data_IF_515092619503
#
_entry.id   IF_515092619503
#
_cell.length_a   1.000
_cell.length_b   1.000
_cell.length_c   1.000
_cell.angle_alpha   90.00
_cell.angle_beta   90.00
_cell.angle_gamma   90.00
#
_symmetry.space_group_name_H-M   'P 1'
#
loop_
_entity.id
_entity.type
_entity.pdbx_description
1 polymer ?
#
# COMPACT_ATOMS: atom_id res chain seq x y z
N UNK A 1 -31.07 21.13 -6.27
CA UNK A 1 -30.88 20.40 -7.52
C UNK A 1 -30.06 19.03 -7.58
N UNK A 2 -30.48 18.22 -8.29
CA UNK A 2 -29.77 16.52 -8.15
C UNK A 2 -28.60 16.74 -8.64
N UNK A 3 -27.37 16.27 -8.33
CA UNK A 3 -26.42 17.05 -9.16
C UNK A 3 -25.55 15.55 -9.99
N UNK A 4 -25.52 16.65 -11.11
CA UNK A 4 -25.49 15.85 -12.48
C UNK A 4 -24.71 15.24 -12.35
N UNK A 5 -24.72 14.08 -13.22
CA UNK A 5 -23.44 13.08 -13.26
C UNK A 5 -22.38 13.94 -14.12
N UNK A 6 -21.22 14.34 -13.55
CA UNK A 6 -20.33 15.04 -14.03
C UNK A 6 -19.38 14.12 -15.16
N UNK A 7 -19.57 13.45 -15.43
CA UNK A 7 -18.82 12.36 -16.66
C UNK A 7 -19.56 12.73 -17.77
N UNK A 8 -19.45 12.55 -19.15
CA UNK A 8 -20.23 12.63 -20.18
C UNK A 8 -20.19 11.17 -20.69
N UNK A 9 -21.22 10.42 -20.74
CA UNK A 9 -22.18 9.17 -20.94
C UNK A 9 -20.98 8.50 -22.18
N UNK A 10 -20.47 9.31 -23.35
CA UNK A 10 -20.03 9.04 -24.57
C UNK A 10 -18.85 9.35 -24.51
N UNK A 11 -17.68 8.91 -23.20
CA UNK A 11 -16.48 9.32 -22.82
C UNK A 11 -15.70 7.57 -23.70
N UNK A 12 -15.39 7.65 -24.63
CA UNK A 12 -14.43 6.63 -25.37
C UNK A 12 -13.67 6.19 -24.81
N UNK A 13 -13.61 4.27 -24.57
CA UNK A 13 -12.75 3.96 -23.75
C UNK A 13 -11.64 3.71 -24.47
N UNK A 14 -10.40 3.79 -23.70
CA UNK A 14 -9.09 3.47 -24.09
C UNK A 14 -8.61 2.64 -24.61
N UNK A 15 -8.32 2.17 -25.60
CA UNK A 15 -8.09 0.60 -26.63
C UNK A 15 -6.17 0.52 -26.20
N UNK A 16 -5.81 -0.70 -26.52
CA UNK A 16 -4.64 -0.91 -26.62
C UNK A 16 -4.70 -2.75 -26.99
N UNK A 17 -3.52 -3.03 -27.64
CA UNK A 17 -3.43 -4.29 -28.52
C UNK A 17 -2.54 -5.06 -28.05
N UNK A 18 -1.83 -5.34 -26.89
CA UNK A 18 -1.10 -5.82 -26.43
C UNK A 18 -0.94 -5.97 -24.66
N UNK A 19 -1.54 -4.80 -24.13
CA UNK A 19 -1.95 -4.94 -23.00
C UNK A 19 -1.90 -3.58 -22.26
N UNK A 20 -2.53 -3.55 -20.71
CA UNK A 20 -3.01 -2.27 -20.41
C UNK A 20 -3.07 -2.51 -18.71
N UNK A 21 -2.85 -1.15 -18.24
CA UNK A 21 -2.71 -1.16 -16.81
C UNK A 21 -3.65 0.53 -17.01
N UNK A 22 -4.57 -0.23 -15.43
CA UNK A 22 -5.34 0.84 -15.38
C UNK A 22 -5.49 0.70 -13.56
N UNK A 23 -5.16 1.88 -13.37
CA UNK A 23 -5.10 2.34 -11.78
C UNK A 23 -5.27 3.71 -11.31
N UNK A 24 -5.56 3.88 -10.50
CA UNK A 24 -5.99 5.24 -9.85
C UNK A 24 -4.95 6.33 -9.45
N UNK A 25 -3.59 6.18 -9.88
CA UNK A 25 -2.47 6.94 -10.26
C UNK A 25 -1.96 6.74 -11.51
N UNK A 26 -1.71 8.04 -12.49
CA UNK A 26 -0.44 8.15 -13.90
C UNK A 26 0.26 7.79 -13.45
N UNK A 27 1.35 8.16 -13.05
CA UNK A 27 2.65 7.28 -12.19
C UNK A 27 2.83 6.16 -12.19
N UNK A 28 1.69 5.35 -11.23
CA UNK A 28 1.48 3.53 -11.23
C UNK A 28 1.03 3.52 -12.20
N UNK A 29 0.74 3.77 -12.65
CA UNK A 29 -0.19 3.01 -14.29
C UNK A 29 1.05 2.87 -15.34
N UNK A 30 2.09 3.99 -15.48
CA UNK A 30 2.87 4.11 -16.37
C UNK A 30 4.37 3.13 -16.16
N UNK A 31 4.23 3.05 -14.69
CA UNK A 31 5.21 2.23 -14.06
C UNK A 31 4.74 0.77 -14.58
N UNK A 32 3.65 0.54 -14.45
CA UNK A 32 3.12 -0.87 -14.45
C UNK A 32 3.16 -1.32 -16.44
N UNK A 33 3.26 -0.03 -17.22
CA UNK A 33 2.85 0.02 -18.35
C UNK A 33 4.62 -0.52 -18.86
N UNK A 34 5.45 0.33 -17.98
CA UNK A 34 6.25 0.01 -18.38
C UNK A 34 6.94 -1.48 -18.42
N UNK A 35 7.02 -2.07 -17.31
CA UNK A 35 7.02 -3.43 -16.81
C UNK A 35 6.34 -4.54 -17.89
N UNK A 36 5.31 -4.13 -18.52
CA UNK A 36 4.69 -4.97 -19.43
C UNK A 36 5.18 -4.60 -20.63
N UNK A 37 6.09 -3.51 -20.90
CA UNK A 37 6.91 -2.91 -22.41
C UNK A 37 8.27 -3.59 -22.37
N UNK A 38 9.18 -3.64 -20.95
CA UNK A 38 10.10 -4.72 -20.98
C UNK A 38 10.16 -6.13 -21.00
N UNK A 39 8.68 -6.68 -21.16
CA UNK A 39 8.84 -8.01 -20.99
C UNK A 39 8.11 -8.51 -20.09
N UNK A 40 7.34 -8.20 -19.05
CA UNK A 40 7.20 -8.54 -18.03
C UNK A 40 5.95 -9.08 -18.15
N UNK A 41 5.37 -9.59 -17.49
CA UNK A 41 3.98 -10.32 -17.14
C UNK A 41 2.81 -9.54 -16.34
N UNK A 42 1.48 -9.94 -16.57
CA UNK A 42 0.41 -8.92 -15.95
C UNK A 42 0.84 -9.20 -14.16
N UNK A 43 1.53 -10.19 -13.67
CA UNK A 43 1.39 -10.40 -12.23
C UNK A 43 2.54 -9.27 -12.05
N UNK A 44 3.49 -9.40 -12.89
CA UNK A 44 4.81 -8.41 -12.33
C UNK A 44 5.11 -7.09 -12.51
N UNK A 45 3.78 -6.44 -13.60
CA UNK A 45 2.91 -5.21 -13.88
C UNK A 45 2.46 -4.63 -12.99
N UNK A 46 1.40 -5.94 -11.84
CA UNK A 46 0.69 -5.53 -10.94
C UNK A 46 1.33 -5.07 -9.38
N UNK A 47 2.37 -6.05 -9.34
CA UNK A 47 3.14 -6.09 -8.44
C UNK A 47 4.15 -4.32 -8.80
N UNK A 48 4.67 -4.05 -9.47
CA UNK A 48 5.25 -2.90 -9.83
C UNK A 48 4.44 -1.61 -9.79
N UNK A 49 2.77 -1.84 -10.13
CA UNK A 49 2.19 -0.62 -10.17
C UNK A 49 1.54 -0.44 -8.12
N UNK A 50 1.40 -1.70 -7.63
CA UNK A 50 1.23 -1.55 -6.74
C UNK A 50 2.20 -0.67 -5.55
N UNK A 51 3.52 -1.44 -5.93
CA UNK A 51 4.36 -0.47 -4.74
C UNK A 51 4.66 0.98 -5.67
N UNK A 52 4.23 1.45 -6.90
CA UNK A 52 4.31 2.49 -6.55
C UNK A 52 2.98 3.70 -6.42
N UNK A 53 1.86 2.74 -6.43
CA UNK A 53 0.50 3.11 -5.51
C UNK A 53 1.01 3.37 -4.14
N UNK A 54 2.00 2.73 -2.97
CA UNK A 54 1.90 2.65 -2.08
C UNK A 54 2.67 4.03 -2.11
N UNK A 55 3.54 4.77 -2.43
CA UNK A 55 3.92 5.81 -3.02
C UNK A 55 3.27 7.25 -3.30
N UNK A 56 3.00 7.25 -4.68
CA UNK A 56 2.03 8.50 -5.25
C UNK A 56 0.41 8.44 -4.10
N UNK A 57 0.43 7.47 -4.41
CA UNK A 57 -0.92 7.33 -4.11
C UNK A 57 -1.70 6.94 -2.02
N UNK A 58 -1.17 7.80 -1.07
CA UNK A 58 -0.67 7.72 0.13
C UNK A 58 -1.92 7.05 0.95
N UNK A 59 -3.00 7.79 0.34
CA UNK A 59 -4.73 7.81 0.89
C UNK A 59 -5.06 6.06 0.69
N UNK A 60 -4.41 5.39 -0.19
CA UNK A 60 -4.91 4.02 -0.37
C UNK A 60 -3.76 2.98 -0.60
N UNK A 61 -2.90 3.44 -1.44
CA UNK A 61 -2.00 2.66 -2.05
C UNK A 61 -1.41 2.23 -0.54
N UNK A 62 -0.48 1.01 -0.19
CA UNK A 62 0.00 0.53 1.52
C UNK A 62 1.34 -0.26 0.93
N UNK A 63 2.17 0.08 1.44
CA UNK A 63 3.01 -1.46 2.63
C UNK A 63 2.19 -1.59 3.90
N UNK A 64 1.61 -1.18 4.31
CA UNK A 64 1.42 -0.78 6.23
C UNK A 64 0.07 -1.21 6.20
N UNK A 65 -0.91 -1.70 4.76
CA UNK A 65 -2.22 -2.42 4.88
C UNK A 65 -2.17 -3.76 4.18
N UNK A 66 -3.62 -4.52 3.87
CA UNK A 66 -3.58 -5.47 2.94
C UNK A 66 -4.68 -5.38 1.83
N UNK A 67 -4.39 -6.35 1.30
CA UNK A 67 -5.34 -6.33 -0.18
C UNK A 67 -5.88 -8.07 -0.36
N UNK A 68 -6.02 -8.32 -1.56
CA UNK A 68 -6.65 -8.95 -2.51
C UNK A 68 -6.18 -8.85 -4.09
N UNK A 69 -5.42 -10.45 -4.79
CA UNK A 69 -5.02 -10.44 -5.81
C UNK A 69 -5.59 -11.45 -6.54
N UNK A 70 -6.79 -11.32 -7.96
CA UNK A 70 -7.36 -12.58 -8.39
C UNK A 70 -6.26 -12.63 -9.82
N UNK A 71 -5.93 -13.37 -10.14
CA UNK A 71 -4.81 -13.70 -11.62
C UNK A 71 -6.12 -14.54 -12.73
N UNK A 72 -6.24 -14.50 -13.79
CA UNK A 72 -6.89 -15.01 -14.53
C UNK A 72 -6.20 -14.96 -15.74
N UNK A 73 -5.24 -16.51 -15.90
CA UNK A 73 -4.01 -16.75 -16.81
C UNK A 73 -4.90 -17.28 -18.67
N UNK A 74 -4.01 -17.02 -19.14
CA UNK A 74 -4.45 -17.19 -20.83
C UNK A 74 -4.98 -18.67 -20.73
N UNK A 75 -5.01 -19.83 -20.25
CA UNK A 75 -4.99 -21.04 -20.40
C UNK A 75 -6.85 -21.22 -20.22
N UNK A 76 -6.69 -19.87 -19.21
CA UNK A 76 -8.20 -20.12 -18.22
C UNK A 76 -8.07 -20.45 -16.57
N UNK A 77 -6.75 -21.22 -16.31
CA UNK A 77 -6.01 -21.26 -14.88
C UNK A 77 -6.59 -19.97 -13.78
N UNK A 78 -6.94 -20.01 -12.93
CA UNK A 78 -7.20 -19.03 -12.13
C UNK A 78 -6.33 -18.79 -10.75
N UNK A 79 -5.82 -17.76 -10.15
CA UNK A 79 -5.51 -17.81 -8.21
C UNK A 79 -5.90 -16.72 -7.80
N UNK A 80 -6.24 -16.84 -6.67
CA UNK A 80 -6.31 -15.58 -5.78
C UNK A 80 -5.55 -15.59 -4.57
N UNK A 81 -4.77 -14.67 -4.44
CA UNK A 81 -4.19 -14.67 -2.89
C UNK A 81 -5.31 -13.57 -2.40
N UNK A 82 -5.17 -13.96 -1.18
CA UNK A 82 -5.51 -12.99 -0.23
C UNK A 82 -4.47 -12.54 1.19
N UNK A 83 -4.43 -11.49 1.36
CA UNK A 83 -3.26 -11.08 2.06
C UNK A 83 -3.85 -9.54 2.57
N UNK A 84 -5.49 -9.80 3.28
CA UNK A 84 -5.64 -9.52 4.00
C UNK A 84 -4.78 -9.11 5.63
N UNK A 85 -5.03 -8.20 6.41
CA UNK A 85 -4.66 -8.21 7.69
C UNK A 85 -4.90 -8.88 8.71
N UNK A 86 -4.06 -9.45 9.37
CA UNK A 86 -4.42 -10.37 10.43
C UNK A 86 -4.85 -9.68 11.52
N UNK A 87 -5.38 -10.01 12.67
CA UNK A 87 -5.45 -9.49 14.40
C UNK A 87 -4.19 -9.52 14.56
N UNK A 88 -3.43 -9.40 15.54
CA UNK A 88 -2.37 -9.33 16.62
C UNK A 88 -2.63 -10.52 17.56
N UNK A 89 -1.79 -11.33 17.59
CA UNK A 89 -1.94 -12.40 18.33
C UNK A 89 -2.49 -11.98 19.62
N UNK A 90 -2.28 -10.96 20.12
CA UNK A 90 -2.98 -10.42 21.57
C UNK A 90 -4.35 -9.83 20.99
N UNK A 91 -4.85 -9.64 19.92
CA UNK A 91 -6.15 -8.88 20.08
C UNK A 91 -7.26 -10.43 20.45
N UNK A 92 -8.40 -9.73 21.15
CA UNK A 92 -9.45 -10.68 21.64
C UNK A 92 -10.41 -9.78 21.30
N UNK A 93 -11.70 -10.70 21.55
CA UNK A 93 -13.12 -10.09 21.26
C UNK A 93 -13.52 -8.83 21.83
N UNK A 94 -13.48 -8.49 23.50
CA UNK A 94 -13.25 -7.49 23.74
C UNK A 94 -12.29 -6.56 24.05
N UNK A 95 -11.34 -6.26 23.11
CA UNK A 95 -10.69 -5.25 23.22
C UNK A 95 -10.87 -3.82 23.04
N UNK A 96 -12.03 -3.90 22.42
CA UNK A 96 -12.42 -2.41 22.01
C UNK A 96 -13.75 -2.10 22.83
N UNK A 97 -13.68 -2.97 24.07
CA UNK A 97 -15.00 -2.54 25.59
C UNK A 97 -14.29 -1.88 26.35
N UNK A 98 -14.66 -1.18 27.07
CA UNK A 98 -14.87 -0.82 28.65
C UNK A 98 -15.36 -1.49 29.56
N UNK A 99 -15.21 -1.32 30.30
CA UNK A 99 -15.92 -2.31 31.46
C UNK A 99 -17.74 -2.27 31.72
N UNK A 100 -18.08 -1.23 30.91
CA UNK A 100 -19.43 -0.96 31.49
C UNK A 100 -20.13 -1.66 29.57
N UNK A 101 -19.14 -1.94 28.77
CA UNK A 101 -19.95 -2.50 27.50
C UNK A 101 -19.58 -1.35 26.39
N UNK A 102 -19.05 -0.18 26.75
CA UNK A 102 -19.01 0.73 26.04
C UNK A 102 -17.77 0.66 25.22
N UNK A 103 -18.40 1.47 24.02
CA UNK A 103 -16.84 1.21 22.82
C UNK A 103 -15.43 2.26 23.36
N UNK A 104 -13.90 1.60 23.85
CA UNK A 104 -13.20 2.52 23.73
C UNK A 104 -13.01 3.57 22.39
N UNK A 105 -12.31 4.85 22.35
CA UNK A 105 -11.78 5.45 21.80
C UNK A 105 -10.53 4.76 21.06
N UNK A 106 -10.09 4.90 19.78
CA UNK A 106 -9.29 4.25 19.15
C UNK A 106 -9.59 3.11 18.52
N UNK A 107 -10.58 2.71 18.28
CA UNK A 107 -11.07 1.14 17.59
C UNK A 107 -10.81 1.84 16.04
N UNK A 108 -10.68 2.99 15.10
CA UNK A 108 -10.88 3.44 14.32
C UNK A 108 -9.93 3.89 13.75
N UNK A 109 -9.16 4.57 14.86
CA UNK A 109 -8.05 5.25 14.29
C UNK A 109 -6.91 5.63 15.46
N UNK A 110 -5.92 5.17 15.49
CA UNK A 110 -4.96 4.79 16.39
C UNK A 110 -4.26 3.30 16.01
N UNK A 111 -2.99 3.35 17.37
CA UNK A 111 -2.73 1.99 16.91
C UNK A 111 -3.12 0.63 17.08
N UNK A 112 -3.95 0.88 18.18
CA UNK A 112 -4.77 -0.73 18.54
C UNK A 112 -6.31 -0.81 17.41
N UNK A 113 -6.14 0.28 15.98
CA UNK A 113 -6.89 -0.38 15.25
C UNK A 113 -6.13 -1.09 13.89
N UNK A 114 -5.08 -1.11 14.07
CA UNK A 114 -3.91 -1.96 13.45
C UNK A 114 -3.87 -2.92 12.94
N UNK A 115 -4.01 -4.00 12.02
CA UNK A 115 -3.64 -5.04 12.06
C UNK A 115 -2.45 -5.57 10.92
N UNK A 116 -2.05 -6.67 11.21
CA UNK A 116 -0.96 -7.08 10.38
C UNK A 116 -0.26 -6.82 9.31
N UNK A 117 0.24 -6.28 8.78
CA UNK A 117 0.36 -6.12 7.33
C UNK A 117 0.62 -6.71 6.42
N UNK A 118 -0.62 -6.89 5.70
CA UNK A 118 -0.32 -8.27 4.39
C UNK A 118 0.00 -8.02 2.88
N UNK A 119 0.32 -6.58 2.66
CA UNK A 119 0.69 -6.23 1.60
C UNK A 119 1.86 -6.84 0.67
N UNK A 120 2.77 -6.56 1.51
CA UNK A 120 4.33 -7.15 1.08
C UNK A 120 4.60 -8.18 0.96
N UNK A 121 3.55 -9.30 1.96
CA UNK A 121 3.56 -10.93 1.84
C UNK A 121 2.50 -11.29 0.39
N UNK A 122 1.79 -10.97 0.22
CA UNK A 122 1.01 -10.96 -1.05
C UNK A 122 1.47 -10.77 -2.10
N UNK A 123 2.05 -9.55 -2.20
CA UNK A 123 2.87 -9.16 -3.70
C UNK A 123 4.24 -10.13 -3.83
N UNK A 124 4.67 -10.11 -2.86
CA UNK A 124 5.97 -10.90 -2.73
C UNK A 124 5.49 -12.53 -2.68
N UNK A 125 4.72 -13.61 -2.52
CA UNK A 125 3.78 -14.66 -2.90
C UNK A 125 3.39 -14.51 -4.29
N UNK A 126 2.72 -13.69 -4.89
CA UNK A 126 3.00 -13.53 -6.26
C UNK A 126 3.62 -13.34 -7.53
N UNK A 127 4.51 -12.60 -6.80
CA UNK A 127 5.98 -12.63 -7.60
C UNK A 127 6.72 -14.32 -7.75
N UNK A 128 6.65 -14.74 -6.39
CA UNK A 128 7.36 -16.01 -6.43
C UNK A 128 6.85 -16.87 -6.98
N UNK A 129 5.42 -16.76 -7.17
CA UNK A 129 4.91 -18.07 -8.43
C UNK A 129 5.05 -17.62 -9.44
N UNK A 130 4.21 -16.40 -9.52
CA UNK A 130 4.00 -15.98 -11.30
C UNK A 130 4.86 -15.00 -11.57
N UNK A 131 5.47 -14.54 -11.13
CA UNK A 131 6.49 -13.45 -11.59
C UNK A 131 8.12 -14.02 -13.01
N UNK A 132 8.17 -12.59 -13.35
CA UNK A 132 9.00 -13.06 -14.55
C UNK A 132 10.38 -12.20 -14.66
N UNK A 133 10.17 -10.99 -14.19
CA UNK A 133 10.66 -9.88 -13.99
C UNK A 133 11.68 -10.11 -12.28
N UNK A 134 12.57 -9.75 -12.47
CA UNK A 134 13.61 -9.90 -11.30
C UNK A 134 12.73 -8.82 -10.18
N UNK A 135 12.66 -9.20 -9.15
CA UNK A 135 11.85 -7.91 -7.70
C UNK A 135 12.41 -7.31 -7.70
N UNK A 136 13.74 -7.08 -7.69
CA UNK A 136 14.55 -5.38 -7.01
C UNK A 136 13.74 -4.60 -8.45
N UNK A 137 13.56 -4.89 -9.74
CA UNK A 137 13.15 -4.15 -10.74
C UNK A 137 11.79 -3.79 -10.83
N UNK A 138 10.85 -4.37 -9.89
CA UNK A 138 9.59 -4.50 -9.68
C UNK A 138 9.82 -2.98 -8.55
N UNK A 139 10.43 -3.19 -7.53
CA UNK A 139 10.88 -2.42 -6.46
C UNK A 139 10.86 -0.70 -7.03
N UNK A 140 12.09 -0.74 -8.10
CA UNK A 140 12.71 0.00 -7.76
C UNK A 140 12.65 1.36 -8.21
N UNK A 141 11.26 1.53 -9.59
CA UNK A 141 10.27 2.20 -9.65
C UNK A 141 9.94 3.12 -8.50
N UNK A 142 9.39 2.35 -7.83
CA UNK A 142 8.27 3.05 -6.20
C UNK A 142 9.74 3.60 -5.41
N UNK A 143 11.27 3.18 -5.30
CA UNK A 143 11.95 3.59 -4.74
C UNK A 143 12.07 4.79 -4.97
N UNK A 144 12.34 5.17 -6.42
CA UNK A 144 12.55 6.03 -7.22
C UNK A 144 11.71 7.53 -6.91
N UNK A 145 10.68 6.91 -7.35
CA UNK A 145 8.97 7.77 -6.87
C UNK A 145 9.21 8.57 -5.29
N UNK A 146 9.19 7.91 -4.53
CA UNK A 146 9.47 7.66 -2.96
C UNK A 146 10.81 8.83 -2.74
N UNK A 147 12.11 9.02 -3.81
CA UNK A 147 12.84 10.18 -3.73
C UNK A 147 12.81 11.41 -4.36
N UNK A 148 11.56 11.66 -5.07
CA UNK A 148 10.68 12.57 -5.66
C UNK A 148 9.85 12.26 -6.23
N UNK A 149 8.66 13.10 -6.41
CA UNK A 149 7.61 13.01 -7.36
C UNK A 149 6.85 14.58 -7.73
N UNK A 150 6.06 15.21 -8.55
CA UNK A 150 5.26 16.05 -9.01
C UNK A 150 4.34 16.15 -7.99
N UNK A 151 3.60 16.72 -7.56
CA UNK A 151 2.40 16.48 -6.56
C UNK A 151 1.47 16.74 -7.48
N UNK A 152 0.71 16.21 -8.22
CA UNK A 152 -1.02 16.35 -9.08
C UNK A 152 -1.93 16.71 -8.35
N UNK A 153 -3.06 16.82 -9.10
CA UNK A 153 -4.47 17.57 -8.96
C UNK A 153 -4.84 16.28 -7.28
N UNK A 154 -5.00 15.20 -8.01
CA UNK A 154 -5.84 14.39 -7.05
C UNK A 154 -4.97 14.53 -5.79
N UNK A 155 -3.91 14.15 -5.55
CA UNK A 155 -3.11 14.06 -4.55
C UNK A 155 -3.13 14.99 -3.68
N UNK A 156 -3.30 16.28 -4.15
CA UNK A 156 -2.87 17.64 -3.37
C UNK A 156 -4.54 18.01 -2.95
N UNK A 157 -5.67 17.10 -3.66
CA UNK A 157 -7.18 17.49 -3.45
C UNK A 157 -7.29 16.54 -1.94
N UNK A 158 -6.67 15.08 -2.06
CA UNK A 158 -6.30 14.47 -1.22
C UNK A 158 -6.15 14.73 0.53
N UNK A 159 -4.60 14.95 -0.17
CA UNK A 159 -4.21 15.91 1.04
C UNK A 159 -4.73 16.76 1.97
N UNK A 160 -5.10 18.05 1.03
CA UNK A 160 -5.71 19.17 1.35
C UNK A 160 -7.04 18.73 2.64
N UNK A 161 -7.85 17.62 1.88
CA UNK A 161 -8.86 17.39 2.64
C UNK A 161 -8.82 16.64 4.09
N UNK A 162 -6.87 16.14 4.51
CA UNK A 162 -6.81 15.11 5.10
C UNK A 162 -6.18 16.09 6.31
N UNK A 163 -5.93 16.93 6.25
CA UNK A 163 -5.11 17.86 6.83
C UNK A 163 -5.00 17.37 8.50
N UNK A 164 -6.23 17.50 9.10
CA UNK A 164 -6.75 17.36 10.69
C UNK A 164 -6.30 15.55 11.14
N UNK A 165 -6.72 14.77 9.89
CA UNK A 165 -6.04 13.82 10.10
C UNK A 165 -4.75 13.62 10.30
N UNK A 166 -3.97 14.11 9.08
CA UNK A 166 -2.32 13.72 9.21
C UNK A 166 -1.77 14.53 10.28
N UNK A 167 -2.38 15.74 10.97
CA UNK A 167 -1.87 16.17 12.15
C UNK A 167 -1.77 15.79 13.47
N UNK A 168 -2.47 14.54 13.46
CA UNK A 168 -2.51 13.95 14.53
C UNK A 168 -1.17 13.50 15.73
N UNK A 169 -0.63 12.40 14.24
CA UNK A 169 1.17 11.87 14.78
C UNK A 169 1.50 12.68 14.30
N UNK A 170 2.96 13.22 15.13
CA UNK A 170 3.66 13.92 14.93
C UNK A 170 4.99 13.64 13.87
N UNK A 171 4.68 12.20 13.57
CA UNK A 171 5.89 11.40 12.22
C UNK A 171 5.36 11.90 11.24
N UNK A 172 3.67 11.40 11.10
CA UNK A 172 2.80 11.78 10.08
C UNK A 172 3.06 13.21 9.74
N UNK A 173 2.71 13.92 10.56
CA UNK A 173 2.63 15.31 10.02
C UNK A 173 4.19 15.80 9.36
N UNK A 174 5.50 15.33 10.38
CA UNK A 174 6.53 15.76 9.47
C UNK A 174 6.97 15.39 7.56
N UNK A 175 6.58 13.39 7.59
CA UNK A 175 5.93 13.67 6.09
C UNK A 175 4.51 14.49 5.38
N UNK A 176 3.71 14.52 5.73
CA UNK A 176 2.74 14.74 4.87
C UNK A 176 2.40 16.50 5.20
N UNK A 177 2.77 17.30 6.09
CA UNK A 177 2.43 18.64 6.41
C UNK A 177 3.79 19.36 7.22
N UNK A 178 4.90 19.40 6.08
CA UNK A 178 6.29 20.01 6.57
C UNK A 178 5.73 22.00 6.27
N UNK A 179 5.90 22.18 7.70
CA UNK A 179 5.71 23.46 7.96
C UNK A 179 4.18 23.84 8.30
N UNK A 180 3.57 22.68 8.54
CA UNK A 180 2.07 22.55 8.72
C UNK A 180 1.10 22.64 7.87
N UNK A 181 1.45 22.14 6.63
CA UNK A 181 0.82 22.35 5.45
C UNK A 181 1.04 21.60 4.40
N UNK A 182 -0.10 21.12 3.52
CA UNK A 182 0.21 19.54 2.53
C UNK A 182 1.14 19.90 1.23
N UNK A 183 1.87 19.32 0.88
CA UNK A 183 2.68 19.44 -0.02
C UNK A 183 1.89 20.53 -1.33
N UNK A 184 2.29 22.05 -2.07
CA UNK A 184 1.54 22.74 -3.03
C UNK A 184 1.37 21.63 -4.28
N UNK A 185 0.61 21.47 -5.22
CA UNK A 185 0.38 21.31 -6.74
C UNK A 185 1.30 22.11 -7.23
N UNK A 186 2.17 21.06 -7.83
CA UNK A 186 3.27 21.22 -8.77
C UNK A 186 4.37 20.83 -7.76
N UNK A 187 4.81 21.19 -6.51
CA UNK A 187 5.33 21.06 -5.97
C UNK A 187 6.11 19.26 -5.95
N UNK A 188 7.82 19.09 -5.85
CA UNK A 188 8.17 17.94 -5.31
C UNK A 188 7.87 17.30 -4.01
N UNK A 189 7.45 16.17 -3.67
CA UNK A 189 6.94 15.49 -2.96
C UNK A 189 8.26 14.14 -2.40
N UNK A 190 8.64 14.54 -1.46
CA UNK A 190 9.50 13.29 -1.19
C UNK A 190 9.31 12.41 0.22
N UNK A 191 9.67 11.08 0.33
CA UNK A 191 9.41 10.50 1.08
C UNK A 191 10.78 9.59 1.96
N UNK A 192 11.22 10.51 2.05
CA UNK A 192 12.74 9.58 2.24
C UNK A 192 13.16 8.19 3.29
N UNK A 193 12.35 8.41 4.24
CA UNK A 193 11.61 6.87 5.12
C UNK A 193 11.23 5.71 4.38
N UNK A 194 10.63 6.39 3.71
CA UNK A 194 9.86 5.16 2.86
C UNK A 194 10.63 4.47 1.44
N UNK A 195 11.39 5.44 1.19
CA UNK A 195 12.37 5.23 0.10
C UNK A 195 13.16 4.12 0.78
N UNK A 196 13.98 4.39 2.41
CA UNK A 196 14.56 2.99 2.71
C UNK A 196 14.18 2.19 3.20
N UNK A 197 12.71 2.33 3.67
CA UNK A 197 11.88 1.23 3.78
C UNK A 197 11.89 -0.22 2.55
N UNK A 198 11.50 0.64 1.40
CA UNK A 198 11.45 0.14 -0.10
C UNK A 198 12.55 -0.62 -0.17
N UNK A 199 14.03 -0.13 -0.30
CA UNK A 199 15.08 -0.38 -0.57
C UNK A 199 15.45 -1.73 0.72
N UNK A 200 14.57 -1.16 2.20
CA UNK A 200 14.93 -3.08 2.74
C UNK A 200 13.94 -3.91 1.99
N UNK A 201 12.79 -3.85 1.62
CA UNK A 201 11.70 -4.62 0.88
C UNK A 201 12.68 -5.20 -0.37
N UNK A 202 13.34 -4.81 -1.27
CA UNK A 202 14.13 -4.62 -2.60
C UNK A 202 15.10 -5.78 -2.57
N UNK A 203 15.76 -5.55 -1.35
CA UNK A 203 16.78 -6.34 -0.86
C UNK A 203 16.62 -7.55 -0.17
N UNK A 204 15.65 -7.77 0.93
CA UNK A 204 15.11 -9.05 1.59
C UNK A 204 14.03 -9.35 0.94
N UNK A 205 13.50 -9.03 0.00
CA UNK A 205 11.85 -9.63 -0.56
C UNK A 205 10.86 -9.17 0.61
N UNK A 206 10.55 -10.12 1.38
CA UNK A 206 9.76 -10.32 2.23
C UNK A 206 9.75 -9.87 3.35
N UNK A 207 10.61 -10.54 3.41
CA UNK A 207 11.75 -10.28 5.26
C UNK A 207 12.04 -8.89 5.11
N UNK A 208 12.44 -8.10 4.27
CA UNK A 208 13.17 -6.87 4.49
C UNK A 208 11.43 -5.69 5.17
N UNK A 209 10.26 -6.56 5.23
CA UNK A 209 9.12 -5.81 5.78
C UNK A 209 9.20 -6.33 7.23
N UNK A 210 9.07 -7.49 7.02
CA UNK A 210 8.67 -8.55 8.02
C UNK A 210 9.39 -9.06 9.38
N UNK A 211 11.01 -8.69 9.34
CA UNK A 211 11.72 -8.61 10.15
C UNK A 211 13.10 -7.91 10.32
N UNK A 212 14.27 -8.15 10.98
CA UNK A 212 15.13 -6.53 11.31
C UNK A 212 14.42 -5.45 11.41
N UNK A 213 15.41 -4.47 10.80
CA UNK A 213 14.88 -2.92 11.09
C UNK A 213 13.64 -2.30 10.72
N UNK A 214 12.85 -2.69 9.67
CA UNK A 214 11.08 -2.28 9.42
C UNK A 214 10.48 -3.11 10.69
N UNK A 215 10.83 -4.30 10.67
CA UNK A 215 10.03 -4.82 11.95
C UNK A 215 10.35 -4.28 13.58
N UNK A 216 11.37 -3.49 13.46
CA UNK A 216 12.36 -3.25 15.22
C UNK A 216 11.00 -1.59 14.84
N UNK A 217 11.16 -1.29 13.78
CA UNK A 217 10.67 -0.13 13.95
C UNK A 217 8.77 0.07 13.88
N UNK A 218 7.93 -0.92 13.32
CA UNK A 218 6.88 -1.53 13.80
C UNK A 218 6.40 -1.38 15.09
N UNK A 219 7.19 -2.18 15.93
CA UNK A 219 7.43 -2.96 17.14
C UNK A 219 7.10 -1.79 17.88
N UNK A 220 8.51 -0.96 17.53
CA UNK A 220 9.10 0.19 18.86
C UNK A 220 7.55 1.00 18.36
N UNK A 221 6.40 1.44 17.20
CA UNK A 221 5.79 2.21 16.85
C UNK A 221 4.44 1.77 18.08
N UNK A 222 4.14 0.42 18.07
CA UNK A 222 3.35 -0.34 18.38
C UNK A 222 3.42 0.09 19.97
N UNK A 223 4.87 -0.09 20.03
CA UNK A 223 4.70 -0.08 22.26
C UNK A 223 4.38 1.56 22.65
N UNK A 224 5.57 2.25 21.67
CA UNK A 224 4.72 3.78 21.62
C UNK A 224 3.06 4.46 21.46
N UNK A 225 2.58 3.38 21.19
CA UNK A 225 1.21 4.16 20.96
C UNK A 225 0.36 3.24 21.21
N UNK A 226 0.88 2.12 22.51
CA UNK A 226 0.01 1.21 22.77
C UNK A 226 -0.94 0.10 21.93
N UNK A 227 -0.01 -0.07 20.89
CA UNK A 227 -0.73 -1.05 19.76
C UNK A 227 -0.16 -2.68 20.36
N UNK A 228 -0.55 -3.19 19.40
CA UNK A 228 -0.94 -4.75 19.85
C UNK A 228 0.00 -5.50 18.48
N UNK A 229 0.38 -5.24 17.40
CA UNK A 229 1.50 -6.12 16.88
C UNK A 229 3.10 -6.21 17.49
N UNK A 230 3.25 -7.84 17.39
CA UNK A 230 4.39 -7.80 18.03
C UNK A 230 5.49 -8.47 17.11
N UNK A 231 7.00 -8.58 17.16
CA UNK A 231 7.88 -9.60 16.13
C UNK A 231 7.48 -10.91 16.00
N UNK A 232 6.59 -11.50 16.34
CA UNK A 232 5.91 -12.53 16.26
C UNK A 232 5.00 -12.59 15.80
N UNK A 233 4.11 -11.81 15.75
CA UNK A 233 3.31 -11.52 14.74
C UNK A 233 3.72 -11.06 12.86
N UNK A 234 4.26 -10.49 13.21
CA UNK A 234 5.07 -9.93 11.84
C UNK A 234 5.93 -11.26 11.27
N UNK A 235 6.87 -11.69 11.94
CA UNK A 235 7.25 -12.63 11.70
C UNK A 235 6.39 -13.81 11.12
N UNK A 236 5.18 -14.16 12.20
CA UNK A 236 4.21 -15.54 11.61
C UNK A 236 3.32 -15.14 10.56
N UNK A 237 3.33 -13.91 9.85
CA UNK A 237 2.58 -13.85 8.90
C UNK A 237 2.89 -13.93 7.66
N UNK A 238 1.49 -14.73 7.17
CA UNK A 238 1.34 -15.37 5.51
C UNK A 238 0.15 -14.88 4.92
N UNK A 239 0.69 -14.72 3.96
CA UNK A 239 -0.53 -14.53 2.21
C UNK A 239 -0.76 -15.76 2.68
N UNK A 240 -2.28 -16.21 2.04
CA UNK A 240 -2.78 -17.46 1.68
C UNK A 240 -3.50 -17.00 0.12
N UNK A 241 -3.50 -18.54 -0.48
CA UNK A 241 -3.78 -18.76 -1.60
C UNK A 241 -4.87 -19.26 -1.35
N UNK A 242 -6.12 -19.01 -2.00
CA UNK A 242 -7.45 -19.67 -2.19
C UNK A 242 -7.90 -20.09 -3.29
N UNK A 243 -8.86 -20.82 -3.05
CA UNK A 243 -9.71 -20.95 -4.59
C UNK A 243 -10.63 -20.00 -4.95
N UNK A 244 -11.27 -18.96 -6.08
CA UNK A 244 -11.81 -18.26 -6.39
C UNK A 244 -13.41 -18.72 -6.19
N UNK A 245 -14.34 -17.69 -6.23
CA UNK A 245 -15.65 -17.85 -6.00
C UNK A 245 -16.45 -17.96 -7.29
#
# INVERSE_FOLDING_TARGET
>A
MAAEWPFAMDAEPVRAERGMVVSTDAYASQVGVNVLMEGGNAVDAAVATSFALAVVNPEAGNIGGGGFMVIRFADGETAAVDYREKAPLAAHRDMYLAADGDLLEGYVHGHRAVGVPGAVAGLWAAHQRYGSVPWADLVAPAIELAQGFEVRERQAHSLGRSVDALGVEPATAEIFLPGGQPPPLGSTFVQSDLAATLGRIQEGGRDGFYLGETADLIVAEMERGGGLITHEDLAGYRAAWREPI
#
